data_IF_442523123461
#
_entry.id   IF_442523123461
#
_cell.length_a   1.000
_cell.length_b   1.000
_cell.length_c   1.000
_cell.angle_alpha   90.00
_cell.angle_beta   90.00
_cell.angle_gamma   90.00
#
_symmetry.space_group_name_H-M   'P 1'
#
loop_
_entity.id
_entity.type
_entity.pdbx_description
1 polymer ?
#
# COMPACT_ATOMS: atom_id res chain seq x y z
N UNK A 1 -16.43 15.07 15.65
CA UNK A 1 -15.17 14.96 14.50
C UNK A 1 -14.33 14.58 15.13
N UNK A 2 -13.15 13.97 14.13
CA UNK A 2 -11.82 13.18 14.57
C UNK A 2 -10.65 14.49 15.20
N UNK A 3 -10.02 14.78 15.89
CA UNK A 3 -8.97 15.59 16.16
C UNK A 3 -7.67 14.87 14.94
N UNK A 4 -7.65 15.52 14.04
CA UNK A 4 -6.70 15.35 13.28
C UNK A 4 -5.56 15.98 13.01
N UNK A 5 -4.23 15.21 12.98
CA UNK A 5 -3.27 15.56 12.95
C UNK A 5 -2.44 15.27 11.64
N UNK A 6 -1.22 15.79 11.47
CA UNK A 6 -0.59 15.81 9.76
C UNK A 6 0.79 16.34 10.09
N UNK A 7 1.63 15.56 10.05
CA UNK A 7 2.59 15.35 10.12
C UNK A 7 3.69 15.44 8.85
N UNK A 8 4.49 16.47 8.52
CA UNK A 8 5.40 16.65 7.20
C UNK A 8 4.35 16.21 5.62
N UNK A 9 3.26 16.96 6.22
CA UNK A 9 2.15 16.94 4.37
C UNK A 9 3.42 17.61 3.80
N UNK A 10 4.35 18.59 3.49
CA UNK A 10 5.14 19.17 2.74
C UNK A 10 5.70 17.87 1.87
N UNK A 11 6.13 17.29 2.46
CA UNK A 11 7.14 16.16 1.53
C UNK A 11 6.08 15.34 0.97
N UNK A 12 5.15 15.63 0.97
CA UNK A 12 4.09 14.61 0.10
C UNK A 12 4.13 15.57 -0.97
N UNK A 13 3.99 16.85 -0.64
CA UNK A 13 3.48 17.36 -1.65
C UNK A 13 4.50 17.94 -3.29
N UNK A 14 5.49 17.98 -2.02
CA UNK A 14 7.16 18.10 -3.59
C UNK A 14 7.29 17.05 -3.79
N UNK A 15 6.99 15.81 -2.93
CA UNK A 15 7.30 14.60 -3.81
C UNK A 15 6.39 13.98 -4.62
N UNK A 16 5.02 14.75 -5.00
CA UNK A 16 4.29 15.17 -5.74
C UNK A 16 4.46 16.05 -6.84
N UNK A 17 4.84 17.07 -6.87
CA UNK A 17 5.67 18.41 -7.86
C UNK A 17 6.64 18.12 -8.45
N UNK A 18 7.61 16.89 -7.81
CA UNK A 18 8.42 16.02 -8.83
C UNK A 18 8.29 15.36 -9.32
N UNK A 19 7.17 14.46 -8.89
CA UNK A 19 6.93 13.59 -9.81
C UNK A 19 6.74 13.81 -11.09
N UNK A 20 6.23 15.07 -11.45
CA UNK A 20 5.72 15.78 -12.23
C UNK A 20 6.43 16.54 -13.09
N UNK A 21 7.54 16.80 -12.50
CA UNK A 21 8.53 17.45 -13.10
C UNK A 21 9.47 16.31 -13.77
N UNK A 22 10.49 15.36 -13.20
CA UNK A 22 10.72 14.44 -13.21
C UNK A 22 9.75 13.35 -14.27
N UNK A 23 8.47 13.29 -14.52
CA UNK A 23 7.68 12.87 -15.24
C UNK A 23 7.57 11.11 -15.27
N UNK A 24 7.88 10.93 -13.47
CA UNK A 24 8.05 9.15 -13.16
C UNK A 24 6.90 9.60 -11.84
N UNK A 25 6.33 7.91 -12.09
CA UNK A 25 5.31 8.02 -11.41
C UNK A 25 5.31 8.21 -9.48
N UNK A 26 4.43 8.45 -8.98
CA UNK A 26 4.36 8.79 -7.46
C UNK A 26 3.60 7.76 -6.30
N UNK A 27 4.37 6.61 -5.41
CA UNK A 27 3.91 5.61 -5.43
C UNK A 27 3.84 6.14 -3.89
N UNK A 28 3.19 6.11 -3.44
CA UNK A 28 2.26 6.26 -1.77
C UNK A 28 1.95 5.04 -1.03
N UNK A 29 2.62 4.87 -0.02
CA UNK A 29 2.51 3.28 1.13
C UNK A 29 2.05 3.96 2.07
N UNK A 30 1.11 2.80 3.18
CA UNK A 30 0.69 3.19 3.98
C UNK A 30 0.38 2.10 4.85
N UNK A 31 0.51 1.62 6.07
CA UNK A 31 0.09 0.51 7.32
C UNK A 31 -1.37 0.71 6.97
N UNK A 32 -2.29 -0.11 7.30
CA UNK A 32 -4.13 -0.21 7.35
C UNK A 32 -4.41 -0.72 7.90
N UNK A 33 -4.98 0.30 8.98
CA UNK A 33 -5.60 0.09 10.35
C UNK A 33 -6.87 -0.02 10.32
N UNK A 34 -7.48 0.47 9.32
CA UNK A 34 -9.50 0.77 8.76
C UNK A 34 -9.73 0.79 7.38
N UNK A 35 -10.98 -0.10 7.82
CA UNK A 35 -11.34 0.33 6.50
C UNK A 35 -11.41 1.60 5.90
N UNK A 36 -11.51 2.60 6.95
CA UNK A 36 -11.56 4.31 6.52
C UNK A 36 -10.50 4.77 6.40
N UNK A 37 -9.06 3.80 6.31
CA UNK A 37 -8.35 4.62 5.69
C UNK A 37 -8.25 5.23 4.51
N UNK A 38 -8.74 4.43 3.49
CA UNK A 38 -8.50 4.90 2.10
C UNK A 38 -9.77 6.04 1.79
N UNK A 39 -10.95 6.40 2.16
CA UNK A 39 -12.05 7.88 2.17
C UNK A 39 -11.10 8.83 2.97
N UNK A 40 -10.91 8.66 4.51
CA UNK A 40 -10.32 9.49 5.30
C UNK A 40 -8.86 10.11 4.66
N UNK A 41 -7.80 9.27 4.68
CA UNK A 41 -6.48 9.78 5.17
C UNK A 41 -6.61 10.77 3.46
N UNK A 42 -7.52 11.54 2.53
CA UNK A 42 -6.65 12.20 1.88
C UNK A 42 -7.46 13.57 2.20
N UNK A 43 -8.19 13.64 3.08
CA UNK A 43 -8.89 14.70 4.22
C UNK A 43 -7.52 15.65 4.06
N UNK A 44 -6.69 15.24 4.50
CA UNK A 44 -5.64 15.78 5.01
C UNK A 44 -4.69 16.57 3.55
N UNK A 45 -5.05 16.81 2.69
CA UNK A 45 -4.94 17.32 1.25
C UNK A 45 -5.73 18.75 1.18
N UNK A 46 -4.37 19.72 0.85
CA UNK A 46 -5.47 21.37 0.19
C UNK A 46 -6.82 20.95 -0.53
N UNK A 47 -7.43 21.56 -0.21
CA UNK A 47 -9.37 21.44 -1.00
C UNK A 47 -9.28 21.61 -2.40
N UNK A 48 -7.83 22.12 -3.00
CA UNK A 48 -8.34 22.08 -4.35
C UNK A 48 -7.97 20.75 -4.95
N UNK A 49 -7.28 20.03 -4.47
CA UNK A 49 -7.15 18.38 -4.63
C UNK A 49 -8.12 17.66 -5.11
N UNK A 50 -9.21 17.95 -3.98
CA UNK A 50 -10.22 17.13 -4.05
C UNK A 50 -11.22 17.46 -5.28
N UNK A 51 -11.16 18.81 -6.23
CA UNK A 51 -11.98 19.17 -6.93
C UNK A 51 -11.11 18.60 -8.36
N UNK A 52 -9.79 18.65 -8.26
CA UNK A 52 -8.96 17.97 -9.61
C UNK A 52 -8.86 16.43 -9.59
N UNK A 53 -9.26 15.07 -9.90
CA UNK A 53 -9.27 13.78 -10.30
C UNK A 53 -7.52 12.99 -10.82
N UNK A 54 -7.10 14.32 -11.58
CA UNK A 54 -5.59 14.24 -11.84
C UNK A 54 -4.57 14.69 -10.84
N UNK A 55 -5.25 15.04 -9.93
CA UNK A 55 -4.35 15.18 -9.06
C UNK A 55 -4.31 14.93 -7.71
N UNK A 56 -4.96 13.48 -7.62
CA UNK A 56 -5.77 12.75 -6.80
C UNK A 56 -4.95 11.22 -7.34
N UNK A 57 -4.73 10.49 -6.36
CA UNK A 57 -4.18 9.36 -6.24
C UNK A 57 -5.17 8.31 -6.85
N UNK A 58 -4.59 7.16 -7.40
CA UNK A 58 -5.54 5.78 -7.62
C UNK A 58 -4.83 5.06 -6.71
N UNK A 59 -5.88 3.90 -6.43
CA UNK A 59 -5.68 2.99 -4.93
C UNK A 59 -6.08 1.60 -5.49
N UNK A 60 -6.36 0.42 -4.97
CA UNK A 60 -6.25 -0.63 -5.02
C UNK A 60 -7.61 -0.95 -3.66
N UNK A 61 -8.40 -0.99 -4.11
CA UNK A 61 -9.85 -1.37 -3.23
C UNK A 61 -10.02 -2.89 -3.22
N UNK A 62 -10.11 -3.88 -2.20
CA UNK A 62 -10.70 -4.84 -1.88
C UNK A 62 -12.11 -5.11 -2.95
N UNK A 63 -12.22 -6.20 -4.05
CA UNK A 63 -13.46 -6.47 -4.83
C UNK A 63 -14.52 -6.60 -3.78
N UNK A 64 -14.32 -7.52 -2.67
CA UNK A 64 -15.16 -8.45 -1.55
C UNK A 64 -15.92 -7.20 -0.73
N UNK A 65 -15.18 -6.08 -1.19
CA UNK A 65 -15.35 -5.23 0.56
C UNK A 65 -16.05 -3.63 -0.83
N UNK A 66 -15.61 -3.57 -1.51
CA UNK A 66 -15.66 -1.52 -1.92
C UNK A 66 -16.59 -2.48 -3.70
N UNK A 67 -16.89 -3.79 -3.89
CA UNK A 67 -17.57 -3.60 -5.37
C UNK A 67 -18.50 -5.05 -5.16
N UNK A 68 -19.18 -4.89 -4.05
CA UNK A 68 -20.38 -6.12 -3.30
C UNK A 68 -21.57 -5.09 -3.82
N UNK A 69 -22.04 -4.34 -4.19
CA UNK A 69 -23.09 -3.61 -5.43
C UNK A 69 -22.79 -2.54 -6.27
N UNK A 70 -23.59 -2.26 -7.10
CA UNK A 70 -23.61 -1.30 -8.14
C UNK A 70 -23.59 0.34 -7.70
N UNK A 71 -24.15 0.46 -6.61
CA UNK A 71 -23.92 2.08 -5.52
C UNK A 71 -22.22 1.81 -5.71
N UNK A 72 -21.70 1.04 -4.19
CA UNK A 72 -20.37 1.25 -3.78
C UNK A 72 -19.71 1.38 -4.73
N UNK A 73 -19.60 0.36 -6.22
CA UNK A 73 -18.84 0.10 -7.24
C UNK A 73 -18.84 1.43 -7.71
N UNK A 74 -19.50 1.84 -8.16
CA UNK A 74 -19.83 3.51 -8.72
C UNK A 74 -19.64 4.32 -7.68
N UNK A 75 -19.32 4.28 -6.52
CA UNK A 75 -18.91 5.30 -5.36
C UNK A 75 -17.54 5.20 -5.91
N UNK A 76 -16.83 4.25 -5.71
CA UNK A 76 -15.41 3.55 -5.70
C UNK A 76 -14.50 3.65 -6.89
N UNK A 77 -15.16 3.21 -7.67
CA UNK A 77 -14.94 3.64 -9.37
C UNK A 77 -14.51 5.00 -9.63
N UNK A 78 -15.39 6.13 -8.95
CA UNK A 78 -15.24 7.51 -9.41
C UNK A 78 -14.33 7.85 -8.41
N UNK A 79 -13.82 7.47 -7.33
CA UNK A 79 -13.00 7.83 -6.42
C UNK A 79 -11.65 7.33 -7.13
N UNK A 80 -11.38 6.87 -8.25
CA UNK A 80 -10.10 5.93 -8.62
C UNK A 80 -9.65 4.62 -7.87
N UNK A 81 -10.63 4.14 -7.51
CA UNK A 81 -10.08 2.73 -7.25
C UNK A 81 -10.64 1.68 -7.91
N UNK A 82 -9.73 0.68 -7.98
CA UNK A 82 -8.86 -0.41 -9.00
C UNK A 82 -9.71 -1.59 -8.07
N UNK A 83 -10.53 -2.09 -8.68
CA UNK A 83 -11.04 -3.41 -7.89
C UNK A 83 -10.32 -4.23 -8.13
N UNK A 84 -9.57 -5.34 -6.88
CA UNK A 84 -8.31 -5.69 -6.26
C UNK A 84 -9.21 -6.93 -5.80
N UNK A 85 -8.95 -8.36 -6.13
CA UNK A 85 -9.03 -9.69 -5.52
C UNK A 85 -7.63 -9.82 -4.46
N UNK A 86 -8.04 -9.96 -3.49
CA UNK A 86 -7.37 -9.78 -1.83
C UNK A 86 -6.83 -11.76 -1.68
N UNK A 87 -7.89 -12.88 -2.12
CA UNK A 87 -7.33 -13.82 -1.68
C UNK A 87 -7.40 -14.66 -3.07
N UNK A 88 -6.19 -15.46 -3.03
CA UNK A 88 -6.41 -16.93 -4.36
C UNK A 88 -5.99 -16.01 -5.52
N UNK A 89 -6.15 -14.96 -6.07
CA UNK A 89 -5.56 -14.26 -7.14
C UNK A 89 -4.12 -13.95 -7.20
N UNK A 90 -3.50 -14.02 -6.23
CA UNK A 90 -1.65 -13.83 -5.80
C UNK A 90 -1.96 -11.78 -6.57
N UNK A 91 -0.32 -12.10 -6.47
CA UNK A 91 -0.08 -10.18 -7.04
C UNK A 91 -0.06 -9.97 -8.83
N UNK A 92 -0.33 -11.20 -9.35
CA UNK A 92 -0.65 -11.22 -10.95
C UNK A 92 -2.00 -11.11 -11.20
N UNK A 93 -2.31 -9.79 -11.18
CA UNK A 93 -3.86 -9.61 -11.63
C UNK A 93 -3.87 -8.03 -12.51
N UNK A 94 -5.29 -7.68 -13.42
CA UNK A 94 -5.33 -7.26 -13.90
C UNK A 94 -5.13 -5.02 -12.96
N UNK A 95 -5.54 -5.58 -11.82
CA UNK A 95 -5.28 -4.40 -10.70
C UNK A 95 -3.96 -3.55 -10.52
N UNK A 96 -3.09 -4.90 -10.17
CA UNK A 96 -1.93 -4.63 -9.91
C UNK A 96 -1.33 -4.00 -11.24
N UNK A 97 -1.35 -4.84 -12.66
CA UNK A 97 -0.99 -4.37 -14.04
C UNK A 97 -1.24 -3.02 -14.05
N UNK A 98 -2.87 -2.53 -13.89
CA UNK A 98 -3.05 -1.35 -14.11
C UNK A 98 -2.90 -0.32 -13.22
N UNK A 99 -2.24 -0.85 -12.18
CA UNK A 99 -1.26 0.44 -10.83
C UNK A 99 -0.33 0.24 -11.40
N UNK A 100 0.56 -0.40 -12.57
CA UNK A 100 1.82 -0.08 -13.15
C UNK A 100 1.87 0.69 -14.02
N UNK A 101 0.84 0.43 -14.98
CA UNK A 101 0.56 0.80 -16.39
C UNK A 101 0.17 2.29 -15.42
N UNK A 102 -0.56 2.73 -14.57
CA UNK A 102 -0.47 4.28 -14.23
C UNK A 102 1.04 5.40 -13.60
N UNK A 103 1.46 4.09 -12.91
CA UNK A 103 2.83 4.73 -12.44
C UNK A 103 3.97 4.95 -13.93
N UNK A 104 3.80 3.91 -14.82
CA UNK A 104 4.28 4.38 -16.36
C UNK A 104 3.73 5.52 -16.82
N UNK A 105 4.67 5.50 -17.79
CA UNK A 105 4.57 6.66 -19.07
C UNK A 105 3.19 6.17 -20.35
N UNK A 106 3.63 4.78 -20.05
CA UNK A 106 2.79 3.92 -21.49
C UNK A 106 2.87 4.17 -22.88
N UNK A 107 2.40 4.05 -23.34
CA UNK A 107 2.55 4.07 -25.42
C UNK A 107 2.02 5.46 -25.43
N UNK A 108 0.75 5.80 -24.79
CA UNK A 108 -0.20 7.05 -25.15
C UNK A 108 0.66 7.73 -24.34
N UNK A 109 1.49 8.85 -25.08
CA UNK A 109 2.46 9.66 -23.97
C UNK A 109 1.88 10.88 -22.77
N UNK A 110 1.04 10.05 -22.04
CA UNK A 110 0.20 10.15 -20.45
C UNK A 110 1.43 10.40 -19.49
N UNK A 111 1.33 11.37 -18.87
CA UNK A 111 2.03 11.71 -17.37
C UNK A 111 1.79 10.55 -16.59
N UNK A 112 3.26 9.72 -15.94
CA UNK A 112 2.61 9.08 -14.84
C UNK A 112 1.91 9.43 -13.85
N UNK A 113 1.22 8.88 -13.22
CA UNK A 113 -0.23 9.23 -12.39
C UNK A 113 0.85 9.03 -11.08
N UNK A 114 -0.15 9.27 -9.73
CA UNK A 114 0.15 9.44 -8.41
C UNK A 114 -0.99 7.53 -8.21
N UNK A 115 -0.31 6.87 -7.52
CA UNK A 115 -1.09 5.64 -6.98
C UNK A 115 -0.37 5.18 -5.74
N UNK A 116 -1.48 5.21 -4.82
CA UNK A 116 -1.68 4.96 -3.43
C UNK A 116 -1.92 3.31 -2.94
N UNK A 117 -1.24 2.36 -2.12
CA UNK A 117 -1.39 1.17 -1.68
C UNK A 117 -1.18 0.75 -0.14
N UNK A 118 -1.75 -0.44 0.48
CA UNK A 118 -1.80 -0.67 1.63
C UNK A 118 -1.30 -2.09 1.38
N UNK A 119 0.43 -2.03 1.48
CA UNK A 119 1.34 -3.32 1.06
C UNK A 119 1.13 -4.26 2.00
N UNK A 120 0.20 -4.11 3.39
CA UNK A 120 -0.32 -5.40 4.01
C UNK A 120 -1.67 -6.15 3.59
N UNK A 121 -2.33 -4.95 2.58
CA UNK A 121 -3.25 -6.10 1.51
C UNK A 121 -4.44 -6.62 2.50
N UNK A 122 -4.44 -5.98 3.93
CA UNK A 122 -5.70 -5.97 4.86
C UNK A 122 -5.60 -5.09 6.00
N UNK A 123 -6.93 -4.92 6.52
CA UNK A 123 -6.87 -4.42 7.75
C UNK A 123 -6.20 -4.97 8.80
N UNK A 124 -5.34 -4.55 10.02
CA UNK A 124 -4.40 -5.29 10.77
C UNK A 124 -4.64 -4.06 11.80
N UNK A 125 -5.19 -4.99 12.86
CA UNK A 125 -5.52 -3.92 14.50
C UNK A 125 -4.93 -4.99 15.05
N UNK A 126 -3.98 -4.94 15.21
CA UNK A 126 -3.22 -6.10 16.62
C UNK A 126 -3.73 -5.37 17.97
N UNK A 127 -3.55 -6.25 18.67
CA UNK A 127 -4.36 -5.91 20.37
C UNK A 127 -2.97 -6.01 21.29
N UNK A 128 -3.01 -4.98 22.37
CA UNK A 128 -2.14 -5.26 23.11
C UNK A 128 -1.46 -6.53 23.40
N UNK A 129 0.10 -6.48 23.35
CA UNK A 129 1.25 -5.21 23.40
C UNK A 129 1.25 -4.89 21.98
N UNK A 130 0.76 -5.46 21.07
CA UNK A 130 1.29 -5.54 20.16
C UNK A 130 0.79 -3.97 18.51
N UNK A 131 -0.05 -3.36 19.18
CA UNK A 131 -0.85 -2.13 18.51
C UNK A 131 -0.08 -1.35 17.33
N UNK A 132 -0.39 -0.92 16.88
CA UNK A 132 0.01 -0.85 15.33
C UNK A 132 1.50 -0.78 14.61
N UNK A 133 1.68 -2.17 15.23
CA UNK A 133 2.91 -3.30 14.56
C UNK A 133 2.46 -3.02 13.33
N UNK A 134 3.33 -3.77 11.99
CA UNK A 134 3.03 -3.87 10.59
C UNK A 134 3.14 -5.60 10.59
N UNK A 135 2.25 -6.23 9.36
CA UNK A 135 2.37 -7.21 8.69
C UNK A 135 3.59 -7.40 7.67
N UNK A 136 4.15 -8.17 7.31
CA UNK A 136 4.57 -8.40 5.69
C UNK A 136 4.39 -7.83 4.72
N UNK A 137 4.67 -7.12 3.89
CA UNK A 137 4.32 -6.41 2.92
C UNK A 137 4.05 -7.85 1.65
N UNK A 138 3.07 -7.17 0.63
CA UNK A 138 2.40 -8.30 0.05
C UNK A 138 3.65 -7.66 -1.40
N UNK A 139 3.74 -9.13 -1.99
CA UNK A 139 4.64 -8.50 -3.49
C UNK A 139 3.75 -7.48 -4.27
N UNK A 140 2.41 -7.54 -3.95
CA UNK A 140 1.81 -6.07 -5.22
C UNK A 140 2.77 -5.06 -5.39
N UNK A 141 3.29 -4.62 -4.21
CA UNK A 141 3.97 -3.53 -3.99
C UNK A 141 5.60 -3.36 -4.92
N UNK A 142 6.01 -4.60 -4.41
CA UNK A 142 7.19 -4.84 -5.02
C UNK A 142 7.04 -4.76 -6.64
N UNK A 143 5.90 -5.05 -7.27
CA UNK A 143 5.79 -4.94 -8.66
C UNK A 143 5.08 -3.63 -9.17
N UNK A 144 4.78 -2.93 -7.98
CA UNK A 144 4.66 -1.44 -8.85
C UNK A 144 5.71 -0.71 -8.20
N UNK A 145 6.88 -0.91 -7.46
CA UNK A 145 8.40 -0.12 -7.52
C UNK A 145 8.92 -0.71 -8.97
N UNK A 146 9.17 -2.47 -9.48
CA UNK A 146 10.02 -2.82 -10.00
C UNK A 146 9.76 -3.15 -11.76
N UNK A 147 8.46 -2.88 -11.90
CA UNK A 147 7.89 -3.17 -13.39
C UNK A 147 7.19 -1.54 -14.00
N UNK A 148 7.43 -0.37 -13.46
CA UNK A 148 7.18 0.54 -14.14
C UNK A 148 8.12 0.99 -15.04
N UNK A 149 8.24 1.73 -16.25
CA UNK A 149 9.14 2.18 -16.70
C UNK A 149 10.41 3.11 -16.37
N UNK A 150 10.13 3.71 -15.62
CA UNK A 150 10.71 4.31 -15.15
C UNK A 150 10.27 4.19 -13.18
N UNK A 151 11.62 4.72 -12.39
CA UNK A 151 11.32 4.08 -10.97
C UNK A 151 10.61 4.98 -10.35
N UNK A 152 9.20 5.06 -9.50
CA UNK A 152 8.43 5.82 -8.95
C UNK A 152 9.32 6.66 -7.87
N UNK A 153 8.64 7.33 -7.75
CA UNK A 153 8.90 8.23 -6.25
C UNK A 153 8.28 7.50 -5.15
N UNK A 154 8.86 6.87 -4.06
CA UNK A 154 7.92 6.32 -3.11
C UNK A 154 8.06 6.67 -1.83
N UNK A 155 6.63 7.21 -1.45
CA UNK A 155 6.62 7.67 -0.28
C UNK A 155 5.99 7.05 0.68
N UNK A 156 6.36 6.88 2.10
CA UNK A 156 5.79 6.11 3.44
C UNK A 156 5.23 6.92 4.30
N UNK A 157 3.73 6.59 3.83
CA UNK A 157 2.55 7.60 4.90
C UNK A 157 2.39 6.38 6.21
N UNK A 158 2.77 6.90 7.71
CA UNK A 158 2.37 5.92 8.75
C UNK A 158 0.89 6.42 9.36
N UNK A 159 0.05 6.03 9.77
CA UNK A 159 -1.13 6.24 10.57
C UNK A 159 -1.60 5.09 11.85
N UNK A 160 -2.31 6.07 12.87
CA UNK A 160 -2.63 5.82 14.33
C UNK A 160 -3.56 6.28 14.19
N UNK A 161 -4.92 5.77 15.28
CA UNK A 161 -5.93 6.10 15.70
C UNK A 161 -7.10 5.90 14.95
N UNK A 162 -7.40 5.71 13.63
CA UNK A 162 -8.23 4.90 12.90
C UNK A 162 -9.14 3.86 13.03
N UNK A 163 -8.03 2.70 13.39
CA UNK A 163 -8.63 1.45 14.25
C UNK A 163 -9.35 1.83 15.11
N UNK A 164 -9.62 3.34 16.03
CA UNK A 164 -10.60 2.70 17.19
C UNK A 164 -11.59 3.65 16.58
N UNK A 165 -11.75 4.07 15.38
CA UNK A 165 -13.23 4.61 14.95
C UNK A 165 -14.22 3.54 14.49
N UNK A 166 -13.00 2.92 13.63
CA UNK A 166 -13.90 1.30 13.41
C UNK A 166 -12.91 -0.20 13.32
N UNK A 167 -13.49 -0.94 14.83
CA UNK A 167 -12.62 -1.55 15.22
C UNK A 167 -12.78 -3.08 15.17
N UNK A 168 -12.24 -3.95 14.59
CA UNK A 168 -12.81 -5.31 13.95
C UNK A 168 -13.24 -6.04 15.12
N UNK A 169 -13.96 -6.66 14.57
CA UNK A 169 -15.27 -7.30 14.84
C UNK A 169 -16.43 -7.19 15.54
N UNK A 170 -16.60 -5.61 14.95
CA UNK A 170 -17.71 -4.69 15.27
C UNK A 170 -18.89 -5.14 13.80
N UNK A 171 -20.02 -5.87 14.46
CA UNK A 171 -21.15 -5.99 13.37
C UNK A 171 -21.57 -4.96 12.77
N UNK A 172 -21.53 -3.66 12.85
CA UNK A 172 -21.79 -2.25 12.62
C UNK A 172 -20.82 -1.81 11.67
N UNK A 173 -21.02 -1.36 10.28
CA UNK A 173 -20.16 -0.46 9.47
C UNK A 173 -20.50 1.10 10.20
N UNK A 174 -21.07 1.11 11.22
CA UNK A 174 -21.00 3.03 11.72
C UNK A 174 -19.92 2.72 13.03
N UNK A 175 -19.16 4.33 12.29
CA UNK A 175 -18.55 4.74 13.19
C UNK A 175 -18.41 4.89 14.48
N UNK A 176 -17.76 4.82 15.47
CA UNK A 176 -17.34 4.62 16.70
C UNK A 176 -18.02 6.22 17.27
N UNK A 177 -19.11 6.28 18.05
CA UNK A 177 -19.36 7.97 17.72
C UNK A 177 -18.45 8.71 19.37
N UNK A 178 -17.39 8.22 19.55
CA UNK A 178 -16.14 8.43 20.08
C UNK A 178 -15.51 9.59 19.42
N UNK A 179 -15.16 10.68 19.90
CA UNK A 179 -13.96 11.18 19.40
C UNK A 179 -12.48 10.96 19.48
N UNK A 180 -12.43 10.51 18.20
CA UNK A 180 -10.83 9.67 18.05
C UNK A 180 -10.02 10.91 17.71
N UNK A 181 -8.59 10.34 18.28
CA UNK A 181 -7.00 11.30 17.83
C UNK A 181 -6.77 10.08 16.58
N UNK A 182 -6.62 11.25 15.36
CA UNK A 182 -6.17 10.38 14.40
C UNK A 182 -5.10 11.03 13.73
N UNK A 183 -3.82 10.40 14.02
CA UNK A 183 -2.62 10.89 13.34
C UNK A 183 -1.72 10.48 12.02
N UNK A 184 -1.54 11.63 11.05
CA UNK A 184 -0.92 10.69 9.50
C UNK A 184 1.05 11.48 9.83
N UNK A 185 1.70 10.51 9.75
CA UNK A 185 2.83 11.01 9.72
C UNK A 185 3.81 10.53 8.27
N UNK A 186 4.23 11.69 7.13
CA UNK A 186 4.46 11.62 5.96
C UNK A 186 5.94 11.41 6.17
N UNK A 187 6.67 10.22 6.08
CA UNK A 187 8.22 10.13 5.76
C UNK A 187 8.65 10.64 4.19
N UNK A 188 10.33 10.77 4.48
CA UNK A 188 11.07 10.94 3.37
C UNK A 188 10.97 10.02 2.44
N UNK A 189 10.67 10.17 0.83
CA UNK A 189 10.89 9.46 0.08
C UNK A 189 11.91 8.21 0.12
N UNK A 190 11.67 6.78 0.13
CA UNK A 190 13.02 6.13 -0.16
C UNK A 190 14.05 6.51 -0.98
N UNK A 191 15.19 6.22 -0.31
CA UNK A 191 16.47 6.36 -0.76
C UNK A 191 16.21 5.93 -2.82
N UNK A 192 16.76 6.76 -3.34
CA UNK A 192 16.32 6.32 -5.31
C UNK A 192 17.60 5.20 -5.37
N UNK A 193 18.55 5.32 -4.76
CA UNK A 193 19.77 4.29 -4.84
C UNK A 193 19.78 3.03 -4.52
N UNK A 194 18.59 3.07 -3.63
CA UNK A 194 18.44 1.80 -2.79
C UNK A 194 17.17 1.22 -3.99
N UNK A 195 16.10 1.96 -4.35
CA UNK A 195 14.90 1.76 -5.60
C UNK A 195 15.94 1.41 -6.91
N UNK A 196 16.68 2.33 -7.26
CA UNK A 196 17.47 2.13 -8.54
C UNK A 196 18.21 0.46 -8.67
N UNK A 197 19.09 0.06 -7.88
CA UNK A 197 19.74 -1.46 -7.28
C UNK A 197 18.73 -2.42 -7.56
N UNK A 198 17.20 -2.46 -6.97
CA UNK A 198 16.07 -3.66 -7.51
C UNK A 198 15.70 -3.32 -8.55
N UNK A 199 15.67 -1.95 -9.07
CA UNK A 199 15.15 -2.02 -10.72
C UNK A 199 16.85 -2.46 -11.55
N UNK A 200 17.71 -2.25 -10.95
CA UNK A 200 18.55 -3.05 -11.92
C UNK A 200 18.25 -4.87 -12.05
N UNK A 201 18.27 -5.05 -10.77
CA UNK A 201 18.56 -6.64 -10.76
C UNK A 201 17.31 -6.96 -11.40
N UNK A 202 15.87 -6.39 -11.71
CA UNK A 202 14.83 -6.61 -12.07
C UNK A 202 15.33 -6.74 -13.53
N UNK A 203 15.64 -5.53 -14.08
CA UNK A 203 16.10 -5.63 -15.47
C UNK A 203 17.29 -6.68 -16.22
N UNK A 204 17.67 -6.98 -15.66
CA UNK A 204 18.68 -8.11 -15.53
C UNK A 204 18.20 -8.86 -15.86
N UNK A 205 17.21 -9.21 -14.54
CA UNK A 205 16.46 -10.46 -14.97
C UNK A 205 15.42 -11.07 -16.00
N UNK A 206 14.69 -9.08 -16.44
CA UNK A 206 14.44 -9.32 -17.67
C UNK A 206 15.26 -9.92 -18.95
N UNK A 207 16.60 -9.19 -18.57
CA UNK A 207 17.04 -9.68 -20.30
C UNK A 207 17.91 -10.79 -20.10
N UNK A 208 18.08 -11.34 -19.04
CA UNK A 208 18.56 -12.93 -18.77
C UNK A 208 17.35 -14.20 -19.37
N UNK A 209 16.24 -13.69 -19.46
CA UNK A 209 15.11 -14.10 -19.40
C UNK A 209 14.59 -14.53 -21.32
N UNK A 210 14.86 -15.50 -21.95
CA UNK A 210 14.91 -15.86 -23.27
C UNK A 210 13.73 -15.35 -24.31
N UNK A 211 12.42 -15.70 -23.13
CA UNK A 211 11.23 -15.17 -23.79
C UNK A 211 10.74 -13.98 -23.57
N UNK A 212 11.14 -13.06 -22.97
CA UNK A 212 10.65 -11.98 -22.28
C UNK A 212 10.25 -10.78 -23.18
N UNK A 213 10.89 -10.80 -24.82
CA UNK A 213 11.06 -10.09 -25.43
C UNK A 213 9.57 -10.76 -26.24
N UNK A 214 8.72 -11.38 -26.39
CA UNK A 214 7.90 -12.29 -27.51
C UNK A 214 6.44 -12.08 -26.66
N UNK A 215 6.21 -11.25 -25.54
CA UNK A 215 4.85 -11.05 -25.42
C UNK A 215 4.90 -9.55 -24.35
N UNK A 216 4.33 -9.08 -24.37
CA UNK A 216 3.96 -7.70 -23.00
C UNK A 216 3.61 -8.30 -22.33
N UNK A 217 3.30 -9.83 -21.92
CA UNK A 217 2.97 -10.29 -20.53
C UNK A 217 4.30 -11.17 -19.75
N UNK A 218 4.43 -11.09 -18.73
CA UNK A 218 5.44 -11.45 -17.73
C UNK A 218 5.67 -13.08 -18.19
N UNK A 219 6.92 -13.73 -18.54
CA UNK A 219 6.85 -15.34 -18.49
C UNK A 219 6.35 -15.92 -17.15
N UNK A 220 6.74 -17.28 -17.27
CA UNK A 220 6.50 -17.83 -15.83
C UNK A 220 7.83 -18.07 -14.92
N UNK A 221 8.95 -17.56 -15.55
CA UNK A 221 10.13 -17.50 -14.92
C UNK A 221 10.30 -16.04 -14.54
N UNK A 222 9.67 -14.99 -14.76
CA UNK A 222 9.58 -14.04 -14.58
C UNK A 222 8.67 -13.91 -13.49
N UNK A 223 7.48 -14.73 -13.68
CA UNK A 223 6.12 -14.50 -12.49
C UNK A 223 6.64 -14.89 -11.02
N UNK A 224 6.96 -16.72 -11.37
CA UNK A 224 7.46 -17.68 -10.73
C UNK A 224 8.62 -18.01 -10.16
N UNK A 225 9.94 -17.85 -10.91
CA UNK A 225 11.25 -17.95 -10.78
C UNK A 225 11.96 -17.60 -9.36
N UNK A 226 12.81 -18.32 -8.98
CA UNK A 226 13.24 -18.44 -7.44
C UNK A 226 14.07 -17.01 -7.32
N UNK A 227 14.84 -16.41 -8.28
CA UNK A 227 15.34 -15.68 -8.28
C UNK A 227 14.58 -14.43 -8.29
N UNK A 228 13.25 -14.09 -9.13
CA UNK A 228 12.30 -13.36 -9.10
C UNK A 228 11.65 -13.38 -8.16
N UNK A 229 11.01 -14.28 -7.38
CA UNK A 229 10.25 -14.56 -5.89
C UNK A 229 11.21 -13.65 -5.01
N UNK A 230 12.82 -14.18 -5.07
CA UNK A 230 13.60 -13.55 -3.97
C UNK A 230 13.69 -11.95 -4.12
N UNK A 231 13.67 -11.57 -5.47
CA UNK A 231 13.81 -9.93 -5.54
C UNK A 231 12.56 -8.90 -4.91
N UNK A 232 11.53 -9.82 -4.87
CA UNK A 232 10.50 -9.54 -4.90
C UNK A 232 9.97 -9.13 -3.19
N UNK A 233 10.72 -10.54 -3.12
CA UNK A 233 10.54 -10.65 -1.18
C UNK A 233 11.35 -9.65 -0.73
N UNK A 234 13.18 -9.18 -0.84
CA UNK A 234 13.50 -8.23 -0.70
C UNK A 234 13.12 -6.84 -0.73
N UNK A 235 12.62 -6.39 -2.07
CA UNK A 235 11.56 -4.97 -1.92
C UNK A 235 10.48 -5.19 -0.97
N UNK A 236 9.69 -6.11 -1.15
CA UNK A 236 9.10 -5.45 -0.24
C UNK A 236 9.40 -5.66 1.76
N UNK A 237 10.35 -6.21 1.94
CA UNK A 237 10.75 -6.07 3.03
C UNK A 237 11.45 -4.53 3.41
N UNK A 238 12.28 -4.28 2.16
CA UNK A 238 13.28 -2.71 2.59
C UNK A 238 12.10 -2.11 2.25
N UNK A 239 10.77 -1.70 1.69
CA UNK A 239 9.23 -1.32 1.96
C UNK A 239 9.03 -0.86 2.78
N UNK A 240 8.54 -2.28 3.76
CA UNK A 240 8.32 -2.47 4.94
C UNK A 240 9.36 -1.56 6.08
N UNK A 241 10.88 -1.93 5.94
CA UNK A 241 11.39 -1.07 7.09
C UNK A 241 11.11 0.29 6.69
N UNK A 242 11.42 0.72 5.56
CA UNK A 242 10.92 2.52 5.29
C UNK A 242 9.41 2.61 5.93
N UNK A 243 8.72 2.03 5.83
CA UNK A 243 7.77 2.83 6.65
C UNK A 243 7.73 2.24 8.02
N UNK A 244 8.38 1.40 8.61
CA UNK A 244 8.38 1.03 9.87
C UNK A 244 9.47 2.12 10.65
N UNK A 245 10.43 2.36 9.83
CA UNK A 245 11.73 3.89 10.52
C UNK A 245 10.80 4.89 10.16
N UNK A 246 10.00 5.40 9.24
CA UNK A 246 9.15 6.41 9.58
C UNK A 246 8.02 6.62 10.58
N UNK A 247 7.95 5.19 10.84
CA UNK A 247 7.12 5.14 12.02
C UNK A 247 7.46 5.76 13.18
N UNK A 248 8.88 5.05 13.34
CA UNK A 248 9.37 5.06 14.52
C UNK A 248 10.20 6.41 14.56
N UNK A 249 10.82 7.23 13.86
CA UNK A 249 10.73 8.30 13.16
C UNK A 249 10.54 9.40 14.25
N UNK A 250 8.81 9.51 14.88
CA UNK A 250 8.01 10.02 14.63
C UNK A 250 7.27 10.03 16.33
N UNK A 251 6.54 8.68 16.31
CA UNK A 251 5.95 7.95 17.30
C UNK A 251 7.29 6.89 18.22
N UNK A 252 7.66 8.01 18.95
CA UNK A 252 8.61 7.23 19.92
C UNK A 252 8.30 6.39 21.09
N UNK A 253 6.68 6.43 21.35
CA UNK A 253 5.10 5.54 22.32
C UNK A 253 5.28 4.06 21.67
N UNK A 254 5.50 3.84 20.34
CA UNK A 254 4.70 2.62 19.26
C UNK A 254 5.68 1.29 19.99
N UNK A 255 5.04 -0.02 20.29
CA UNK A 255 5.39 -0.89 20.94
C UNK A 255 6.74 -1.40 19.81
N UNK A 256 7.79 -2.25 20.37
CA UNK A 256 8.85 -2.92 19.79
C UNK A 256 8.30 -3.67 18.67
N UNK A 257 8.87 -3.64 17.21
CA UNK A 257 8.31 -4.49 15.78
C UNK A 257 8.78 -5.72 16.81
N UNK A 258 7.82 -6.54 16.07
CA UNK A 258 8.60 -8.24 16.36
C UNK A 258 9.04 -8.65 14.91
N UNK A 259 9.82 -9.46 14.63
CA UNK A 259 10.64 -9.81 13.55
C UNK A 259 10.07 -11.06 12.82
N UNK A 260 9.06 -12.06 13.81
CA UNK A 260 7.80 -12.63 13.20
C UNK A 260 7.03 -12.06 12.70
N UNK A 261 6.79 -10.78 12.77
CA UNK A 261 5.84 -10.22 11.92
C UNK A 261 6.34 -9.96 10.28
N UNK A 262 7.40 -9.53 10.35
CA UNK A 262 8.19 -9.63 9.02
C UNK A 262 7.83 -10.78 8.13
N UNK A 263 7.87 -11.83 8.81
CA UNK A 263 7.63 -13.42 8.15
C UNK A 263 6.39 -13.48 7.35
N UNK A 264 6.03 -14.13 6.27
CA UNK A 264 4.58 -14.46 5.52
C UNK A 264 4.50 -15.99 6.64
N UNK A 265 5.44 -17.23 6.61
CA UNK A 265 5.32 -18.20 7.70
C UNK A 265 4.44 -18.19 8.50
N UNK A 266 5.06 -17.24 9.70
CA UNK A 266 4.17 -16.25 10.58
C UNK A 266 3.12 -16.48 10.47
N UNK A 267 2.38 -15.42 9.51
CA UNK A 267 0.82 -15.13 8.90
C UNK A 267 0.11 -16.34 8.41
N UNK A 268 0.43 -17.42 7.71
CA UNK A 268 0.09 -18.70 7.15
C UNK A 268 -0.33 -19.14 8.19
N UNK A 269 0.53 -19.65 9.52
CA UNK A 269 0.62 -20.46 10.61
C UNK A 269 -1.26 -20.17 11.22
N UNK A 270 -1.80 -21.61 11.22
CA UNK A 270 -3.43 -21.55 12.00
C UNK A 270 -2.91 -20.94 13.47
N UNK A 271 -2.30 -21.38 13.62
CA UNK A 271 -1.70 -21.40 15.61
C UNK A 271 -1.00 -20.07 15.89
N UNK A 272 -0.72 -19.28 14.69
CA UNK A 272 -0.22 -18.07 15.41
C UNK A 272 -1.08 -17.40 16.02
N UNK A 273 -0.20 -16.61 17.29
CA UNK A 273 -0.47 -16.22 18.45
C UNK A 273 -2.15 -15.58 18.08
N UNK A 274 -3.16 -16.02 19.19
CA UNK A 274 -4.51 -15.29 19.25
C UNK A 274 -4.31 -13.77 19.61
N UNK A 275 -3.17 -13.74 20.22
CA UNK A 275 -2.73 -12.09 20.56
C UNK A 275 -2.03 -11.01 19.51
N UNK A 276 -2.49 -11.38 17.94
CA UNK A 276 -2.34 -10.29 16.75
C UNK A 276 -4.07 -10.17 16.27
N UNK A 277 -4.54 -11.01 16.37
CA UNK A 277 -6.18 -10.29 16.26
C UNK A 277 -7.34 -10.94 17.51
N UNK A 278 -8.54 -10.28 17.53
CA UNK A 278 -9.51 -10.74 18.37
C UNK A 278 -9.70 -11.55 17.52
N UNK A 279 -10.41 -12.38 18.08
CA UNK A 279 -11.28 -14.22 17.70
C UNK A 279 -12.61 -13.32 17.44
N UNK A 280 -13.00 -13.94 16.05
CA UNK A 280 -14.85 -13.53 16.01
C UNK A 280 -15.63 -13.75 17.13
N UNK A 281 -16.03 -13.20 17.75
CA UNK A 281 -17.12 -13.16 18.68
C UNK A 281 -17.77 -14.41 18.33
N UNK A 282 -17.46 -15.73 18.85
CA UNK A 282 -18.72 -17.01 18.35
C UNK A 282 -20.35 -16.46 19.05
N UNK A 283 -20.80 -15.64 18.25
CA UNK A 283 -22.45 -15.14 18.54
C UNK A 283 -22.56 -16.73 19.12
N UNK A 284 -23.74 -17.12 19.36
CA UNK A 284 -24.56 -18.18 19.85
C UNK A 284 -25.82 -17.50 19.18
#
# INVERSE_FOLDING_TARGET
>A
MFDTKVHNLDVLLEAYKQSKIEKRGLLTIMNHTSVLDEPLCWGILPFDYSFYPHRMRWTLGAENICFTNKFLARFFSLGQVLSTKRFGAGPFQGSVDAGISLLSRGEVKKLPEWVHTFPESIVHQPIMPHQNTLRYFKWGVSRMILEPDNPPIIVPIFTRGLEHAMPEGRNSFIPASIQHRVEFNVGKPMDPSVVQQFRQEWKQLVEDDPKATASDDLTDNLKFGEKAQKLRSQVAEATREAMERNARSFFTDLPPDQDRFKLPSFWADPNRDVAVRKKPEETK
#
